data_IF_107446949810
#
_entry.id   IF_107446949810
#
_cell.length_a   1.000
_cell.length_b   1.000
_cell.length_c   1.000
_cell.angle_alpha   90.00
_cell.angle_beta   90.00
_cell.angle_gamma   90.00
#
_symmetry.space_group_name_H-M   'P 1'
#
loop_
_entity.id
_entity.type
_entity.pdbx_description
1 polymer ?
#
# COMPACT_ATOMS: atom_id res chain seq x y z
N UNK A 1 -0.81 22.49 4.46
CA UNK A 1 -2.14 22.70 3.77
C UNK A 1 -2.68 21.79 3.40
N UNK A 2 -2.50 20.69 3.29
CA UNK A 2 -3.56 19.16 3.35
C UNK A 2 -4.72 18.99 3.89
N UNK A 3 -5.43 18.93 2.95
CA UNK A 3 -5.72 19.23 1.51
C UNK A 3 -6.68 20.74 1.50
N UNK A 4 -6.43 21.62 2.82
CA UNK A 4 -8.02 22.56 2.31
C UNK A 4 -8.25 23.25 1.57
N UNK A 5 -7.11 24.05 1.21
CA UNK A 5 -6.74 24.79 0.05
C UNK A 5 -7.39 24.65 -1.24
N UNK A 6 -6.80 22.99 -1.50
CA UNK A 6 -7.73 22.73 -3.12
C UNK A 6 -8.83 22.40 -2.53
N UNK A 7 -9.52 22.37 -1.49
CA UNK A 7 -11.40 22.47 -1.30
C UNK A 7 -11.66 23.72 -1.91
N UNK A 8 -11.18 25.10 -0.94
CA UNK A 8 -11.42 26.32 -1.37
C UNK A 8 -11.04 26.68 -3.31
N UNK A 9 -10.11 26.46 -3.79
CA UNK A 9 -10.08 26.29 -4.79
C UNK A 9 -11.34 25.75 -6.24
N UNK A 10 -11.05 24.70 -5.72
CA UNK A 10 -12.72 23.40 -6.08
C UNK A 10 -13.55 24.14 -5.88
N UNK A 11 -14.33 25.12 -5.11
CA UNK A 11 -15.48 25.48 -4.86
C UNK A 11 -15.40 26.97 -5.86
N UNK A 12 -14.34 27.23 -5.50
CA UNK A 12 -14.19 28.99 -6.03
C UNK A 12 -13.91 28.35 -7.90
N UNK A 13 -13.60 27.57 -8.28
CA UNK A 13 -13.45 27.16 -9.84
C UNK A 13 -15.27 26.68 -10.58
N UNK A 14 -15.73 26.40 -9.57
CA UNK A 14 -17.26 25.70 -9.64
C UNK A 14 -18.31 26.84 -9.70
N UNK A 15 -18.09 27.96 -8.76
CA UNK A 15 -18.75 29.17 -8.35
C UNK A 15 -18.77 29.90 -10.32
N UNK A 16 -17.23 30.02 -10.40
CA UNK A 16 -17.03 30.85 -11.57
C UNK A 16 -17.60 29.50 -12.84
N UNK A 17 -17.59 28.73 -12.99
CA UNK A 17 -17.89 27.52 -13.96
C UNK A 17 -19.52 27.77 -13.94
N UNK A 18 -20.77 27.76 -13.03
CA UNK A 18 -21.74 27.93 -12.71
C UNK A 18 -22.04 29.27 -13.53
N UNK A 19 -21.60 30.10 -12.73
CA UNK A 19 -21.95 31.67 -13.41
C UNK A 19 -21.79 32.17 -14.87
N UNK A 20 -20.74 31.51 -15.47
CA UNK A 20 -20.57 31.59 -16.38
C UNK A 20 -21.26 30.19 -17.70
N UNK A 21 -21.77 29.51 -16.87
CA UNK A 21 -22.53 28.36 -17.91
C UNK A 21 -23.79 27.69 -17.36
N UNK A 22 -24.87 29.09 -17.27
CA UNK A 22 -26.22 28.73 -16.72
C UNK A 22 -26.88 27.19 -16.91
N UNK A 23 -26.72 27.53 -18.50
CA UNK A 23 -27.36 25.68 -18.98
C UNK A 23 -26.40 24.58 -18.23
N UNK A 24 -25.43 24.42 -17.68
CA UNK A 24 -25.12 23.39 -17.24
C UNK A 24 -25.98 22.09 -17.16
N UNK A 25 -25.76 20.95 -18.35
CA UNK A 25 -26.06 19.27 -17.80
C UNK A 25 -25.50 18.77 -17.51
N UNK A 26 -25.70 18.85 -16.25
CA UNK A 26 -24.70 17.81 -15.36
C UNK A 26 -24.97 18.16 -13.95
N UNK A 27 -24.30 17.34 -13.03
CA UNK A 27 -23.88 17.37 -11.51
C UNK A 27 -22.69 17.71 -11.14
N UNK A 28 -22.25 18.24 -10.41
CA UNK A 28 -21.05 18.04 -9.62
C UNK A 28 -20.94 18.46 -8.82
N UNK A 29 -20.34 16.97 -7.66
CA UNK A 29 -20.58 16.92 -6.32
C UNK A 29 -19.22 16.92 -5.66
N UNK A 30 -19.17 17.22 -4.41
CA UNK A 30 -18.03 17.26 -3.70
C UNK A 30 -18.09 16.06 -2.59
N UNK A 31 -17.24 15.34 -2.27
CA UNK A 31 -16.89 14.41 -1.37
C UNK A 31 -15.89 14.98 -0.55
N UNK A 32 -16.30 15.30 0.82
CA UNK A 32 -15.53 15.67 1.68
C UNK A 32 -15.23 14.58 3.02
N UNK A 33 -13.53 13.78 2.80
CA UNK A 33 -13.83 12.76 4.25
C UNK A 33 -12.37 13.34 4.58
N UNK A 34 -12.65 12.99 6.39
CA UNK A 34 -11.76 13.02 7.57
C UNK A 34 -11.18 12.28 7.84
N UNK A 35 -10.87 11.20 7.42
CA UNK A 35 -10.75 9.68 7.60
C UNK A 35 -9.61 9.20 6.86
N UNK A 36 -9.20 10.00 5.99
CA UNK A 36 -8.16 9.77 4.25
C UNK A 36 -6.72 9.26 4.77
N UNK A 37 -6.13 10.10 5.91
CA UNK A 37 -4.81 9.84 6.54
C UNK A 37 -4.80 8.48 7.85
N UNK A 38 -6.17 8.41 8.45
CA UNK A 38 -6.49 7.84 9.20
C UNK A 38 -6.22 5.99 8.80
N UNK A 39 -7.47 4.91 9.60
CA UNK A 39 -7.61 3.94 9.10
C UNK A 39 -8.41 3.80 7.63
N UNK A 40 -8.76 5.10 7.18
CA UNK A 40 -9.50 4.94 6.25
C UNK A 40 -10.54 4.15 6.12
N UNK A 41 -11.21 3.72 6.87
CA UNK A 41 -12.43 3.43 7.07
C UNK A 41 -13.61 3.97 6.88
N UNK A 42 -13.63 4.67 7.53
CA UNK A 42 -15.32 5.55 7.56
C UNK A 42 -15.20 6.95 6.42
N UNK A 43 -14.56 6.99 5.45
CA UNK A 43 -14.01 7.39 4.63
C UNK A 43 -14.56 7.28 2.74
N UNK A 44 -13.71 7.73 1.96
CA UNK A 44 -14.22 7.46 0.41
C UNK A 44 -14.48 6.05 0.40
N UNK A 45 -14.44 4.95 0.74
CA UNK A 45 -14.79 3.30 0.42
C UNK A 45 -16.15 3.57 0.86
N UNK A 46 -16.90 4.12 1.72
CA UNK A 46 -17.98 3.64 2.50
C UNK A 46 -19.11 4.40 1.37
N UNK A 47 -18.43 5.94 1.17
CA UNK A 47 -19.49 6.81 0.38
C UNK A 47 -19.79 6.27 -1.18
N UNK A 48 -18.46 5.66 -2.03
CA UNK A 48 -18.56 4.56 -2.92
C UNK A 48 -19.74 3.85 -2.71
N UNK A 49 -19.13 3.43 -1.91
CA UNK A 49 -20.25 1.68 -1.88
C UNK A 49 -21.55 2.39 -1.86
N UNK A 50 -21.87 3.53 -1.27
CA UNK A 50 -23.15 4.02 -0.89
C UNK A 50 -23.82 4.53 -2.78
N UNK A 51 -22.82 4.95 -3.25
CA UNK A 51 -23.00 5.60 -4.60
C UNK A 51 -23.64 4.36 -4.98
N UNK A 52 -22.65 3.05 -5.20
CA UNK A 52 -22.76 2.20 -6.20
C UNK A 52 -23.88 1.80 -5.90
N UNK A 53 -25.25 1.10 -4.57
CA UNK A 53 -26.16 0.97 -4.35
C UNK A 53 -26.78 2.24 -4.48
N UNK A 54 -27.06 2.98 -4.88
CA UNK A 54 -27.96 4.21 -5.42
C UNK A 54 -27.99 4.01 -7.05
N UNK A 55 -26.91 3.57 -7.74
CA UNK A 55 -26.70 3.24 -8.92
C UNK A 55 -26.07 4.48 -9.77
N UNK A 56 -25.51 5.21 -8.82
CA UNK A 56 -25.57 6.61 -8.91
C UNK A 56 -23.93 6.41 -10.03
N UNK A 57 -24.18 6.83 -11.40
CA UNK A 57 -23.11 7.23 -12.16
C UNK A 57 -21.84 8.23 -11.91
N UNK A 58 -20.71 8.19 -12.27
CA UNK A 58 -19.72 8.60 -12.24
C UNK A 58 -18.92 8.99 -13.44
N UNK A 59 -18.87 10.25 -13.90
CA UNK A 59 -18.32 10.29 -15.19
C UNK A 59 -16.80 10.56 -14.96
N UNK A 60 -16.46 11.25 -14.10
CA UNK A 60 -15.04 11.94 -13.72
C UNK A 60 -14.80 11.74 -12.61
N UNK A 61 -13.43 11.98 -11.83
CA UNK A 61 -13.35 12.05 -10.58
C UNK A 61 -12.12 12.97 -10.40
N UNK A 62 -12.04 14.19 -9.72
CA UNK A 62 -10.82 15.29 -9.46
C UNK A 62 -10.39 14.96 -8.09
N UNK A 63 -9.28 13.88 -7.94
CA UNK A 63 -8.79 14.04 -6.63
C UNK A 63 -8.06 15.54 -6.46
N UNK A 64 -8.47 16.48 -5.57
CA UNK A 64 -7.25 17.36 -4.98
C UNK A 64 -6.41 17.55 -4.30
N UNK A 65 -5.38 16.67 -4.24
CA UNK A 65 -4.06 16.13 -3.44
C UNK A 65 -2.86 16.68 -4.35
N UNK A 66 -2.44 16.89 -4.07
CA UNK A 66 -0.76 17.75 -3.90
C UNK A 66 -0.10 17.00 -4.76
N UNK A 67 0.07 17.46 -6.09
CA UNK A 67 0.93 16.68 -7.32
C UNK A 67 1.90 17.00 -7.54
N UNK A 68 1.77 18.24 -7.63
CA UNK A 68 2.96 19.01 -8.42
C UNK A 68 4.40 19.18 -7.78
N UNK A 69 5.50 18.64 -7.77
CA UNK A 69 6.60 18.67 -7.52
C UNK A 69 7.58 20.18 -7.21
N UNK A 70 7.19 21.30 -8.33
CA UNK A 70 8.25 22.00 -8.28
C UNK A 70 6.97 23.56 -8.54
N UNK A 71 5.96 23.77 -9.62
CA UNK A 71 5.62 24.35 -9.87
C UNK A 71 3.92 24.25 -9.93
N UNK A 72 3.16 25.11 -9.81
CA UNK A 72 2.06 24.44 -9.32
C UNK A 72 0.81 24.27 -11.09
N UNK A 73 0.35 23.25 -11.31
CA UNK A 73 -0.36 23.21 -13.24
C UNK A 73 0.58 22.07 -13.62
N UNK A 74 1.97 21.91 -13.43
CA UNK A 74 3.08 21.81 -14.10
C UNK A 74 2.62 19.86 -14.27
N UNK A 75 1.94 19.02 -13.17
CA UNK A 75 1.49 17.98 -13.26
C UNK A 75 0.45 17.16 -12.56
N UNK A 76 -0.37 16.20 -13.29
CA UNK A 76 -1.68 15.74 -12.89
C UNK A 76 -0.92 14.15 -12.95
N UNK A 77 -1.89 13.75 -12.18
CA UNK A 77 -1.30 12.00 -11.43
C UNK A 77 -3.05 11.42 -12.29
N UNK A 78 -2.90 10.87 -13.37
CA UNK A 78 -4.17 10.00 -14.26
C UNK A 78 -4.13 8.69 -13.54
N UNK A 79 -3.14 7.90 -12.50
CA UNK A 79 -3.14 6.93 -12.19
C UNK A 79 -2.38 6.65 -10.72
N UNK A 80 -2.32 5.67 -10.41
CA UNK A 80 -1.38 5.33 -9.02
C UNK A 80 -1.04 3.87 -9.21
N UNK A 81 0.37 3.84 -8.36
CA UNK A 81 0.35 2.23 -8.41
C UNK A 81 -0.54 1.64 -6.92
N UNK A 82 -0.44 0.85 -6.98
CA UNK A 82 -1.11 0.22 -6.09
C UNK A 82 0.04 -0.54 -4.94
N UNK A 83 -0.95 -0.63 -3.45
CA UNK A 83 0.30 -0.63 -2.62
C UNK A 83 -0.49 -1.77 -1.34
N UNK A 84 0.72 -2.63 -0.84
CA UNK A 84 0.59 -3.78 -0.12
C UNK A 84 1.38 -3.79 0.74
N UNK A 85 1.11 -4.44 2.08
CA UNK A 85 1.79 -4.59 3.17
C UNK A 85 1.69 -5.26 3.70
N UNK A 86 2.62 -6.35 3.67
CA UNK A 86 3.28 -7.77 4.63
C UNK A 86 3.80 -7.56 5.87
N UNK A 87 3.23 -8.11 7.08
CA UNK A 87 3.82 -8.75 7.97
C UNK A 87 4.12 -10.07 8.09
N UNK A 88 5.33 -10.75 8.14
CA UNK A 88 5.98 -12.08 8.56
C UNK A 88 6.32 -11.89 9.97
N UNK A 89 5.81 -13.14 10.54
CA UNK A 89 6.15 -13.19 11.88
C UNK A 89 6.76 -15.16 11.68
N UNK A 90 8.06 -15.44 12.51
CA UNK A 90 8.37 -16.47 12.24
C UNK A 90 8.11 -17.02 13.84
N UNK A 91 7.44 -18.00 14.17
CA UNK A 91 8.00 -18.82 15.67
C UNK A 91 9.21 -19.49 15.33
N UNK A 92 9.60 -19.39 16.61
CA UNK A 92 10.89 -20.53 16.49
C UNK A 92 10.52 -21.83 18.16
N UNK A 93 11.71 -22.14 18.09
CA UNK A 93 12.14 -22.29 19.59
C UNK A 93 13.22 -21.65 20.44
N UNK A 94 13.02 -21.62 21.22
CA UNK A 94 14.48 -20.11 21.79
C UNK A 94 15.24 -21.29 22.78
N UNK A 95 16.64 -20.93 22.27
CA UNK A 95 17.36 -22.13 23.25
C UNK A 95 18.73 -20.91 23.50
N UNK A 96 19.80 -21.81 24.59
CA UNK A 96 21.13 -21.82 24.56
C UNK A 96 21.87 -21.80 23.24
N UNK A 97 22.53 -20.98 22.16
CA UNK A 97 23.43 -20.61 21.19
C UNK A 97 24.31 -21.87 21.15
N UNK A 98 24.90 -22.46 22.63
CA UNK A 98 25.74 -23.70 22.75
C UNK A 98 25.23 -24.95 21.82
N UNK A 99 23.82 -25.25 22.43
CA UNK A 99 22.70 -26.32 22.14
C UNK A 99 21.66 -26.24 21.35
N UNK A 100 22.07 -25.82 19.75
CA UNK A 100 21.10 -25.32 18.66
C UNK A 100 20.51 -26.53 18.29
N UNK A 101 20.72 -27.30 18.75
CA UNK A 101 20.08 -28.88 18.31
C UNK A 101 18.48 -28.67 19.74
N UNK A 102 18.25 -27.92 20.45
CA UNK A 102 17.58 -28.19 21.26
C UNK A 102 16.48 -26.91 20.69
N UNK A 103 16.38 -25.88 19.71
CA UNK A 103 15.87 -24.89 19.40
C UNK A 103 15.78 -24.41 17.71
N UNK A 104 14.95 -24.20 16.92
CA UNK A 104 14.50 -23.57 16.25
C UNK A 104 15.03 -21.85 16.19
N UNK A 105 15.99 -21.76 15.15
CA UNK A 105 16.37 -20.40 15.15
C UNK A 105 15.24 -19.45 13.98
N UNK A 106 14.40 -18.93 14.42
CA UNK A 106 13.30 -18.03 13.80
C UNK A 106 14.17 -16.52 12.98
N UNK A 107 15.10 -16.42 13.21
CA UNK A 107 16.49 -15.35 12.56
C UNK A 107 16.81 -15.76 11.64
N UNK A 108 17.76 -16.96 11.30
CA UNK A 108 18.07 -17.66 10.27
C UNK A 108 16.90 -18.08 8.94
N UNK A 109 15.42 -18.11 9.09
CA UNK A 109 14.57 -18.44 8.95
C UNK A 109 14.22 -17.15 8.32
N UNK A 110 14.31 -16.04 9.17
CA UNK A 110 13.41 -14.79 8.29
C UNK A 110 14.66 -14.44 7.47
N UNK A 111 16.17 -14.35 8.06
CA UNK A 111 16.89 -13.75 6.83
C UNK A 111 16.81 -14.43 5.62
N UNK A 112 15.97 -15.59 5.23
CA UNK A 112 16.33 -16.89 4.12
C UNK A 112 15.05 -16.10 3.73
N UNK A 113 14.10 -16.10 4.25
CA UNK A 113 12.39 -15.39 3.21
C UNK A 113 12.62 -14.21 3.01
N UNK A 114 13.58 -13.54 3.92
CA UNK A 114 13.60 -12.11 2.98
C UNK A 114 14.75 -11.83 1.75
N UNK A 115 15.63 -12.41 1.83
CA UNK A 115 16.17 -12.72 0.88
C UNK A 115 15.64 -13.18 -0.06
N UNK A 116 14.80 -14.21 -0.59
CA UNK A 116 14.25 -14.70 -1.49
C UNK A 116 12.80 -13.88 -1.75
N UNK A 117 12.36 -12.69 -0.96
CA UNK A 117 11.30 -11.93 -1.64
C UNK A 117 11.88 -10.57 -2.11
N UNK A 118 13.08 -10.64 -1.70
CA UNK A 118 13.92 -9.16 -2.36
C UNK A 118 14.41 -9.39 -3.78
N UNK A 119 14.67 -10.96 -3.75
CA UNK A 119 15.26 -11.38 -5.32
C UNK A 119 13.86 -11.44 -6.35
N UNK A 120 12.55 -11.16 -5.56
CA UNK A 120 11.35 -11.41 -6.70
C UNK A 120 11.73 -10.49 -7.90
N UNK A 121 11.79 -10.86 -8.88
CA UNK A 121 11.44 -10.06 -10.13
C UNK A 121 10.06 -9.69 -10.18
N UNK A 122 8.81 -8.90 -10.08
CA UNK A 122 7.83 -9.08 -10.36
C UNK A 122 7.62 -8.96 -12.05
N UNK A 123 8.17 -7.69 -12.54
CA UNK A 123 8.20 -7.28 -14.08
C UNK A 123 8.60 -6.08 -14.72
N UNK A 124 8.60 -5.98 -15.41
CA UNK A 124 9.56 -4.92 -16.63
C UNK A 124 8.75 -3.53 -16.27
N UNK A 125 7.56 -3.02 -15.68
CA UNK A 125 6.86 -1.74 -15.59
C UNK A 125 6.00 -1.73 -16.72
N UNK A 126 5.51 -0.17 -17.07
CA UNK A 126 4.36 -0.84 -17.97
C UNK A 126 4.95 1.19 -18.44
N UNK A 127 4.34 1.83 -19.79
CA UNK A 127 4.39 2.70 -20.31
C UNK A 127 4.09 3.81 -19.78
N UNK A 128 3.15 3.60 -18.27
CA UNK A 128 2.68 4.29 -17.41
C UNK A 128 3.47 4.30 -16.12
N UNK A 129 3.59 3.32 -15.90
CA UNK A 129 4.04 2.56 -14.55
C UNK A 129 5.87 2.32 -14.51
N UNK A 130 6.51 2.58 -13.48
CA UNK A 130 7.48 2.04 -12.79
C UNK A 130 7.41 0.37 -12.85
N UNK A 131 8.36 -0.58 -12.60
CA UNK A 131 8.22 -1.94 -12.42
C UNK A 131 7.91 -2.00 -10.66
N UNK A 132 6.88 -3.25 -10.65
CA UNK A 132 6.59 -3.50 -9.37
C UNK A 132 7.71 -3.84 -8.23
N UNK A 133 7.99 -3.47 -7.20
CA UNK A 133 8.69 -3.28 -6.47
C UNK A 133 8.27 -3.87 -4.60
N UNK A 134 9.37 -4.61 -4.17
CA UNK A 134 9.35 -4.68 -2.98
C UNK A 134 10.54 -4.17 -1.98
N UNK A 135 9.81 -3.41 -0.76
CA UNK A 135 10.78 -3.24 0.04
C UNK A 135 10.49 -3.48 1.62
N UNK A 136 11.74 -4.06 2.50
CA UNK A 136 11.51 -4.63 3.49
C UNK A 136 11.71 -3.26 4.09
N UNK A 137 10.52 -2.78 4.92
CA UNK A 137 10.50 -1.59 6.20
C UNK A 137 11.15 -1.90 7.57
N UNK A 138 10.91 -2.91 7.94
CA UNK A 138 11.18 -3.19 9.35
C UNK A 138 11.51 -5.00 9.40
N UNK A 139 12.41 -5.04 10.58
CA UNK A 139 13.03 -6.50 10.64
C UNK A 139 12.79 -6.02 12.52
N UNK A 140 12.60 -6.92 13.10
CA UNK A 140 12.35 -6.71 14.60
C UNK A 140 12.42 -8.03 15.23
N UNK A 141 13.37 -8.14 16.05
CA UNK A 141 14.03 -9.65 16.62
C UNK A 141 14.20 -9.28 18.02
N UNK A 142 13.43 -9.60 18.89
CA UNK A 142 13.18 -8.68 20.26
C UNK A 142 14.09 -10.16 21.46
N UNK A 143 15.32 -9.38 21.59
CA UNK A 143 16.45 -10.41 21.79
C UNK A 143 17.21 -9.55 22.83
N UNK A 144 17.37 -10.28 24.03
CA UNK A 144 18.38 -8.96 25.09
C UNK A 144 19.86 -9.91 25.36
N UNK A 145 19.47 -11.25 25.03
CA UNK A 145 20.71 -11.78 25.67
C UNK A 145 21.68 -12.49 24.11
N UNK A 146 22.85 -12.41 24.03
CA UNK A 146 23.94 -12.50 22.99
C UNK A 146 23.67 -13.98 22.78
N UNK A 147 23.48 -15.14 24.03
CA UNK A 147 24.14 -16.12 24.18
C UNK A 147 22.63 -17.35 24.15
N UNK A 148 21.52 -16.22 23.25
CA UNK A 148 20.14 -17.29 23.26
C UNK A 148 19.64 -16.80 21.59
N UNK A 149 19.36 -17.99 21.49
CA UNK A 149 18.74 -17.85 20.27
C UNK A 149 17.00 -17.56 20.54
N UNK A 150 16.17 -16.71 19.43
CA UNK A 150 15.10 -16.29 19.80
C UNK A 150 14.32 -16.92 20.15
N UNK A 151 12.64 -16.25 20.26
CA UNK A 151 11.62 -17.57 20.28
C UNK A 151 10.89 -16.54 19.49
N UNK A 152 10.82 -15.55 18.62
CA UNK A 152 10.48 -14.88 17.31
C UNK A 152 11.15 -13.81 16.80
N UNK A 153 10.74 -14.10 15.45
CA UNK A 153 11.68 -12.65 14.59
C UNK A 153 10.40 -11.95 13.56
N UNK A 154 10.38 -10.71 13.58
CA UNK A 154 9.00 -10.44 13.07
C UNK A 154 9.80 -9.46 11.38
N UNK A 155 8.91 -9.19 10.47
CA UNK A 155 9.43 -8.57 9.15
C UNK A 155 8.20 -7.76 8.59
N UNK A 156 8.42 -6.45 8.22
CA UNK A 156 7.34 -6.03 7.88
C UNK A 156 7.91 -5.37 6.20
N UNK A 157 7.59 -5.93 5.23
CA UNK A 157 7.38 -5.19 3.39
C UNK A 157 6.50 -4.63 3.11
N UNK A 158 6.45 -3.47 1.97
CA UNK A 158 5.45 -2.89 1.51
C UNK A 158 6.06 -3.33 -0.21
N UNK A 159 4.87 -3.36 -1.09
CA UNK A 159 4.72 -3.45 -2.77
C UNK A 159 4.66 -2.41 -3.03
N UNK A 160 4.10 -2.20 -3.83
CA UNK A 160 4.54 -1.11 -4.66
C UNK A 160 3.85 -1.91 -6.21
N UNK A 161 2.96 -1.93 -6.52
CA UNK A 161 2.75 -3.00 -7.54
C UNK A 161 1.82 -2.20 -9.02
N UNK A 162 2.06 -1.98 -9.88
CA UNK A 162 1.81 -1.15 -11.45
C UNK A 162 0.75 -1.98 -11.82
N UNK A 163 -0.41 -1.90 -12.69
CA UNK A 163 -1.70 -2.21 -13.49
C UNK A 163 -1.39 -3.71 -14.19
N UNK A 164 -0.23 -4.61 -14.52
CA UNK A 164 0.04 -5.83 -14.83
C UNK A 164 -0.36 -6.34 -13.36
N UNK A 165 -0.34 -6.18 -12.11
CA UNK A 165 -0.77 -7.28 -10.86
C UNK A 165 -2.21 -6.56 -10.18
N UNK A 166 -2.90 -7.73 -9.49
CA UNK A 166 -3.63 -7.71 -8.39
C UNK A 166 -2.97 -7.25 -7.03
N UNK A 167 -3.88 -7.44 -6.22
CA UNK A 167 -3.43 -7.87 -4.90
C UNK A 167 -3.38 -8.95 -4.70
N UNK A 168 -4.16 -10.05 -5.27
CA UNK A 168 -4.45 -11.40 -5.23
C UNK A 168 -3.51 -11.87 -5.64
N UNK A 169 -3.08 -11.68 -7.08
CA UNK A 169 -1.86 -12.18 -8.28
C UNK A 169 -0.38 -11.58 -6.96
N UNK A 170 -0.53 -10.75 -6.26
CA UNK A 170 0.76 -10.65 -5.36
C UNK A 170 0.65 -11.46 -4.28
N UNK A 171 -0.21 -11.72 -3.24
CA UNK A 171 -0.72 -12.60 -2.27
C UNK A 171 -0.20 -14.02 -3.31
N UNK A 172 -0.66 -14.32 -3.90
CA UNK A 172 -0.65 -15.47 -4.35
C UNK A 172 1.06 -16.27 -4.85
N UNK A 173 1.68 -15.40 -4.95
CA UNK A 173 3.27 -15.28 -5.25
C UNK A 173 3.99 -15.11 -4.39
N UNK A 174 3.75 -14.18 -3.46
CA UNK A 174 4.10 -14.18 -2.23
C UNK A 174 4.22 -15.54 -1.40
N UNK A 175 2.67 -16.39 -1.03
CA UNK A 175 2.48 -17.12 -0.46
C UNK A 175 3.25 -18.85 -0.97
N UNK A 176 3.14 -18.49 -2.31
CA UNK A 176 4.05 -19.52 -3.24
C UNK A 176 5.41 -19.90 -2.94
N UNK A 177 6.25 -18.70 -2.70
CA UNK A 177 7.34 -18.27 -2.16
C UNK A 177 7.38 -19.21 -0.50
N UNK A 178 6.75 -18.38 0.30
CA UNK A 178 6.98 -18.89 1.87
C UNK A 178 6.58 -20.20 1.73
N UNK A 179 5.60 -20.98 1.41
CA UNK A 179 5.62 -22.08 1.02
C UNK A 179 6.35 -22.92 0.65
N UNK A 180 7.15 -22.77 -0.14
CA UNK A 180 8.40 -23.27 -0.75
C UNK A 180 9.90 -23.33 -0.03
N UNK A 181 9.51 -22.66 0.96
CA UNK A 181 10.71 -22.25 2.16
C UNK A 181 10.38 -23.28 3.33
N UNK A 182 8.55 -22.93 3.51
CA UNK A 182 7.88 -23.81 4.88
C UNK A 182 8.34 -25.24 5.09
N UNK A 183 8.91 -26.06 3.51
CA UNK A 183 8.98 -27.30 3.19
C UNK A 183 10.04 -27.61 3.45
N UNK A 184 11.29 -27.27 3.37
CA UNK A 184 12.43 -27.02 3.51
C UNK A 184 13.22 -27.00 4.57
N UNK A 185 12.47 -26.93 5.70
CA UNK A 185 12.81 -26.54 6.94
C UNK A 185 11.84 -27.81 7.91
#
# INVERSE_FOLDING_TARGET
NDMKSSIAAFVSAVSIFLNENHKFNGSISLLITGDEEGDAINGTKKVVDYLKKKKEKISFCLVGEPTNPNKLGEMIKIGRRGSLTGKLIINGIQGHVAYPQRANNPSTTIVKILDELKNIKFDSGTKDFQPTNLEVTRININNSADNVIPGSAEATFNIRFNNKHSSSSIKKRINKILKKISKKN
#
